data_IF_298845911138
#
_entry.id   IF_298845911138
#
_cell.length_a   1.000
_cell.length_b   1.000
_cell.length_c   1.000
_cell.angle_alpha   90.00
_cell.angle_beta   90.00
_cell.angle_gamma   90.00
#
_symmetry.space_group_name_H-M   'P 1'
#
loop_
_entity.id
_entity.type
_entity.pdbx_description
1 polymer ?
#
# COMPACT_ATOMS: atom_id res chain seq x y z
N UNK A 1 4.70 -1.82 -14.99
CA UNK A 1 3.62 -0.66 -15.05
C UNK A 1 3.24 -0.61 -13.67
N UNK A 2 3.11 0.61 -13.63
CA UNK A 2 2.64 0.61 -12.20
C UNK A 2 1.45 0.65 -11.84
N UNK A 3 0.91 -0.11 -10.36
CA UNK A 3 -0.35 -0.14 -10.32
C UNK A 3 -1.04 1.29 -10.28
N UNK A 4 -2.48 0.52 -10.26
CA UNK A 4 -3.13 2.42 -9.62
C UNK A 4 -3.47 1.92 -7.95
N UNK A 5 -3.70 3.28 -7.57
CA UNK A 5 -3.88 3.12 -6.27
C UNK A 5 -5.57 2.67 -5.74
N UNK A 6 -6.22 2.34 -6.84
CA UNK A 6 -7.31 1.60 -6.50
C UNK A 6 -6.75 0.23 -6.71
N UNK A 7 -5.98 -0.20 -7.81
CA UNK A 7 -5.66 -1.96 -7.95
C UNK A 7 -5.04 -2.39 -6.76
N UNK A 8 -4.28 -1.38 -6.06
CA UNK A 8 -3.66 -1.57 -4.96
C UNK A 8 -4.47 -1.70 -3.31
N UNK A 9 -5.21 -1.17 -3.38
CA UNK A 9 -6.37 -1.33 -2.43
C UNK A 9 -6.82 -2.59 -2.68
N UNK A 10 -7.56 -2.60 -3.66
CA UNK A 10 -8.24 -4.43 -3.70
C UNK A 10 -6.89 -5.50 -3.26
N UNK A 11 -6.30 -5.21 -3.98
CA UNK A 11 -4.97 -6.41 -3.64
C UNK A 11 -4.38 -6.33 -1.92
N UNK A 12 -4.35 -4.91 -1.13
CA UNK A 12 -4.46 -5.48 -0.16
C UNK A 12 -5.36 -5.50 0.99
N UNK A 13 -6.75 -5.25 0.23
CA UNK A 13 -7.98 -5.80 1.00
C UNK A 13 -7.95 -7.33 0.66
N UNK A 14 -7.52 -7.97 -0.65
CA UNK A 14 -7.87 -9.22 -0.45
C UNK A 14 -6.77 -10.47 0.48
N UNK A 15 -5.30 -9.80 0.38
CA UNK A 15 -4.23 -10.24 1.11
C UNK A 15 -5.01 -10.14 3.16
N UNK A 16 -5.67 -9.31 3.52
CA UNK A 16 -6.06 -9.34 5.40
C UNK A 16 -7.24 -10.11 4.79
N UNK A 17 -7.98 -10.47 4.24
CA UNK A 17 -9.19 -11.22 4.37
C UNK A 17 -8.47 -12.88 4.16
N UNK A 18 -7.29 -12.85 3.64
CA UNK A 18 -6.74 -14.10 3.12
C UNK A 18 -5.72 -14.32 4.49
N UNK A 19 -5.23 -13.53 5.27
CA UNK A 19 -4.55 -13.34 5.98
C UNK A 19 -5.15 -13.92 7.34
N UNK A 20 -6.40 -13.16 7.58
CA UNK A 20 -7.54 -13.59 8.83
C UNK A 20 -8.00 -14.87 8.43
N UNK A 21 -8.22 -15.18 7.45
CA UNK A 21 -8.87 -16.76 7.42
C UNK A 21 -7.85 -17.86 7.72
N UNK A 22 -6.42 -17.75 7.18
CA UNK A 22 -5.46 -18.17 8.13
C UNK A 22 -4.87 -18.49 8.89
N UNK A 23 -5.17 -17.24 9.60
CA UNK A 23 -4.57 -17.40 11.14
C UNK A 23 -5.98 -18.54 11.78
N UNK A 24 -7.08 -18.62 11.75
CA UNK A 24 -7.88 -19.12 11.76
C UNK A 24 -7.84 -20.35 12.22
N UNK A 25 -6.70 -21.34 10.86
CA UNK A 25 -6.67 -22.27 10.59
C UNK A 25 -4.97 -22.69 10.86
N UNK A 26 -4.34 -22.01 10.63
CA UNK A 26 -2.61 -22.31 11.11
C UNK A 26 -2.42 -21.67 12.37
N UNK A 27 -1.40 -22.29 12.87
CA UNK A 27 -0.46 -22.06 14.16
C UNK A 27 0.42 -20.64 13.53
N UNK A 28 0.86 -19.61 14.66
CA UNK A 28 1.21 -18.61 14.59
C UNK A 28 2.70 -18.72 13.97
N UNK A 29 3.20 -19.78 14.65
CA UNK A 29 4.48 -19.71 13.76
C UNK A 29 4.76 -19.78 12.36
N UNK A 30 3.49 -20.94 11.38
CA UNK A 30 4.08 -20.35 10.07
C UNK A 30 3.53 -19.56 9.27
N UNK A 31 2.67 -18.62 10.26
CA UNK A 31 2.42 -17.11 9.57
C UNK A 31 3.50 -16.08 9.80
N UNK A 32 4.58 -16.27 11.03
CA UNK A 32 4.85 -15.01 11.09
C UNK A 32 5.71 -14.21 10.16
N UNK A 33 6.37 -15.28 8.73
CA UNK A 33 7.52 -13.99 7.81
C UNK A 33 6.58 -14.22 6.87
N UNK A 34 5.20 -14.27 6.82
CA UNK A 34 4.23 -13.61 6.09
C UNK A 34 3.97 -12.56 6.41
N UNK A 35 3.60 -12.56 7.94
CA UNK A 35 2.99 -11.06 8.67
C UNK A 35 3.95 -9.79 8.39
N UNK A 36 4.94 -10.03 8.28
CA UNK A 36 6.20 -8.97 8.41
C UNK A 36 6.18 -8.76 6.70
N UNK A 37 5.90 -9.57 5.56
CA UNK A 37 5.93 -8.97 4.45
C UNK A 37 4.51 -8.39 4.21
N UNK A 38 3.02 -8.94 4.56
CA UNK A 38 1.77 -7.97 4.60
C UNK A 38 1.66 -6.98 5.66
N UNK A 39 2.78 -6.74 7.10
CA UNK A 39 2.82 -5.61 7.35
C UNK A 39 3.03 -4.60 6.27
N UNK A 40 4.27 -4.95 5.88
CA UNK A 40 4.95 -3.91 5.41
C UNK A 40 3.99 -3.38 3.67
N UNK A 41 3.27 -3.99 2.90
CA UNK A 41 2.68 -3.96 2.17
C UNK A 41 1.32 -3.17 2.87
N UNK A 42 0.65 -2.78 4.32
CA UNK A 42 -0.15 -2.32 4.95
C UNK A 42 0.32 -1.14 5.08
N UNK A 43 1.31 -1.13 5.66
CA UNK A 43 2.06 0.10 5.65
C UNK A 43 2.19 1.18 4.53
N UNK A 44 2.40 0.76 3.28
CA UNK A 44 2.97 1.20 2.10
C UNK A 44 1.94 1.84 1.58
N UNK A 45 0.59 0.86 1.52
CA UNK A 45 -0.75 0.96 1.17
C UNK A 45 -1.66 2.48 1.95
N UNK A 46 -1.54 2.27 3.34
CA UNK A 46 -1.73 3.26 4.04
C UNK A 46 -0.99 4.62 3.86
N UNK A 47 0.44 4.91 3.79
CA UNK A 47 1.33 6.09 3.09
C UNK A 47 0.10 6.46 1.95
N UNK A 48 -0.03 5.41 0.95
CA UNK A 48 -0.64 5.91 -0.49
C UNK A 48 -1.90 6.60 0.03
N UNK A 49 -2.85 5.94 0.67
CA UNK A 49 -3.96 6.46 1.17
C UNK A 49 -4.02 7.79 1.52
N UNK A 50 -3.26 8.24 2.58
CA UNK A 50 -3.40 9.27 3.25
C UNK A 50 -2.88 10.26 2.42
N UNK A 51 -1.68 9.42 1.57
CA UNK A 51 -1.00 11.21 0.46
C UNK A 51 -2.14 11.49 -0.54
N UNK A 52 -3.15 10.48 -0.99
CA UNK A 52 -3.79 10.91 -1.66
C UNK A 52 -5.32 11.10 -1.52
N UNK A 53 -5.62 11.54 -0.18
CA UNK A 53 -6.43 12.01 0.79
C UNK A 53 -6.04 13.46 0.44
N UNK A 54 -4.74 13.96 0.81
CA UNK A 54 -4.04 14.87 1.20
C UNK A 54 -3.83 15.86 -0.39
N UNK A 55 -3.94 15.10 -1.71
CA UNK A 55 -3.44 15.47 -2.96
C UNK A 55 -4.61 16.43 -3.15
N UNK A 56 -6.22 15.25 -3.21
CA UNK A 56 -7.08 16.05 -3.42
C UNK A 56 -7.54 17.34 -2.38
N UNK A 57 -7.06 16.92 -1.21
CA UNK A 57 -7.21 18.94 -0.46
C UNK A 57 -6.49 19.67 -0.90
N UNK A 58 -5.07 19.53 -1.40
CA UNK A 58 -4.40 20.72 -2.07
C UNK A 58 -4.47 20.89 -3.13
N UNK A 59 -5.09 20.20 -4.22
CA UNK A 59 -5.98 20.14 -5.53
C UNK A 59 -6.98 20.98 -5.39
N UNK A 60 -8.00 20.73 -4.32
CA UNK A 60 -9.41 22.12 -4.21
C UNK A 60 -8.09 23.54 -4.15
N UNK A 61 -7.16 23.48 -2.98
CA UNK A 61 -6.39 24.78 -2.76
C UNK A 61 -6.03 25.33 -3.54
N UNK A 62 -5.52 25.26 -4.77
CA UNK A 62 -4.54 25.97 -5.61
C UNK A 62 -5.15 27.26 -6.14
N UNK A 63 -6.15 27.54 -6.10
CA UNK A 63 -6.55 29.04 -6.62
C UNK A 63 -6.39 29.88 -5.67
N UNK A 64 -6.69 29.38 -4.44
CA UNK A 64 -6.71 30.66 -3.53
C UNK A 64 -5.01 30.09 -2.93
N UNK A 65 -4.69 29.54 -3.26
CA UNK A 65 -3.04 29.15 -2.05
C UNK A 65 -2.38 28.48 -3.18
N UNK A 66 -1.83 29.54 -4.03
CA UNK A 66 -0.83 29.25 -5.16
C UNK A 66 0.73 28.33 -4.69
N UNK A 67 1.06 28.72 -3.41
CA UNK A 67 1.94 27.74 -2.71
C UNK A 67 1.64 25.64 -2.23
N UNK A 68 0.24 25.68 -2.98
CA UNK A 68 0.08 24.31 -2.67
C UNK A 68 0.44 23.16 -3.93
N UNK A 69 0.95 24.42 -4.92
CA UNK A 69 1.35 23.39 -5.95
C UNK A 69 3.07 22.87 -5.65
N UNK A 70 3.31 23.55 -4.63
CA UNK A 70 4.59 22.64 -4.10
C UNK A 70 4.28 21.22 -3.13
N UNK A 71 2.95 21.40 -2.66
CA UNK A 71 2.82 20.17 -1.51
C UNK A 71 2.20 19.38 -2.61
N UNK A 72 1.68 19.42 -3.76
CA UNK A 72 1.34 18.78 -4.95
C UNK A 72 2.51 17.62 -5.70
N UNK A 73 3.72 19.21 -6.14
CA UNK A 73 4.66 18.20 -6.66
C UNK A 73 5.28 17.36 -5.34
N UNK A 74 5.49 17.51 -4.20
CA UNK A 74 6.19 16.57 -3.22
C UNK A 74 5.15 15.35 -3.34
N UNK A 75 3.60 15.53 -3.24
CA UNK A 75 2.96 14.74 -3.08
C UNK A 75 2.96 13.61 -3.97
N UNK A 76 2.69 14.26 -5.40
CA UNK A 76 3.09 13.29 -6.44
C UNK A 76 4.20 12.39 -6.86
N UNK A 77 5.40 13.14 -6.08
CA UNK A 77 6.70 12.29 -6.23
C UNK A 77 6.89 11.12 -5.24
N UNK A 78 6.62 11.42 -4.32
CA UNK A 78 6.33 10.44 -3.23
C UNK A 78 5.11 9.12 -3.48
N UNK A 79 3.83 9.41 -4.31
CA UNK A 79 3.24 8.68 -4.46
C UNK A 79 3.95 7.54 -5.80
N UNK A 80 4.69 8.01 -6.67
CA UNK A 80 5.03 7.60 -7.63
C UNK A 80 6.10 6.20 -6.76
N UNK A 81 7.15 6.97 -5.46
CA UNK A 81 7.94 6.25 -4.89
C UNK A 81 7.35 5.02 -4.41
N UNK A 82 6.36 5.33 -3.82
CA UNK A 82 5.77 4.54 -3.22
C UNK A 82 4.82 3.64 -3.59
N UNK A 83 4.10 4.06 -5.11
CA UNK A 83 3.88 2.68 -6.19
C UNK A 83 4.89 1.55 -6.13
N UNK A 84 6.26 2.33 -6.99
CA UNK A 84 7.18 1.15 -7.08
C UNK A 84 7.39 0.63 -5.72
N UNK A 85 7.62 1.28 -4.53
CA UNK A 85 7.10 0.38 -3.59
C UNK A 85 6.83 -0.77 -3.24
N UNK A 86 5.54 -0.45 -3.55
CA UNK A 86 4.09 -1.69 -2.88
C UNK A 86 4.61 -2.50 -4.07
N UNK A 87 4.58 -2.38 -5.86
CA UNK A 87 5.01 -3.25 -6.18
C UNK A 87 5.98 -4.18 -6.35
N UNK A 88 7.17 -3.64 -5.70
CA UNK A 88 8.15 -4.41 -4.76
C UNK A 88 7.81 -5.75 -3.96
N UNK A 89 6.68 -4.53 -2.87
CA UNK A 89 6.79 -5.72 -1.85
C UNK A 89 5.73 -6.75 -2.09
N UNK A 90 4.56 -6.57 -2.94
CA UNK A 90 3.74 -7.42 -3.58
C UNK A 90 4.96 -8.89 -4.19
N UNK A 91 6.08 -7.87 -5.21
CA UNK A 91 6.46 -9.12 -5.74
C UNK A 91 6.99 -10.51 -4.47
N UNK A 92 7.98 -9.36 -3.55
CA UNK A 92 8.40 -10.26 -2.71
C UNK A 92 7.33 -11.03 -1.43
N UNK A 93 5.94 -10.05 -1.09
CA UNK A 93 5.09 -11.41 -0.75
C UNK A 93 4.56 -12.16 -1.82
N UNK A 94 4.64 -12.30 -3.15
CA UNK A 94 4.43 -13.33 -3.91
C UNK A 94 5.68 -14.60 -4.16
N UNK A 95 6.84 -14.00 -3.92
CA UNK A 95 7.74 -14.95 -4.04
C UNK A 95 7.76 -15.51 -3.10
N UNK A 96 7.50 -15.11 -1.76
CA UNK A 96 7.62 -16.05 -0.14
C UNK A 96 6.98 -17.64 -0.28
N UNK A 97 7.20 -18.37 0.33
CA UNK A 97 6.56 -19.67 -0.15
C UNK A 97 5.12 -19.38 1.30
N UNK A 98 4.17 -19.53 0.49
CA UNK A 98 2.86 -19.68 0.48
C UNK A 98 2.48 -20.16 1.89
N UNK A 99 1.87 -19.31 3.19
CA UNK A 99 2.01 -20.38 4.26
C UNK A 99 0.59 -21.43 3.88
N UNK A 100 -0.18 -21.40 3.27
CA UNK A 100 -0.81 -22.48 3.11
C UNK A 100 -0.26 -24.03 2.35
N UNK A 101 0.77 -23.89 2.69
CA UNK A 101 1.54 -24.99 1.34
C UNK A 101 2.16 -26.12 2.87
#
# INVERSE_FOLDING_TARGET
DIPTRHELRKRGKRLRYSLAFAESLLPASKLRGYRKLLSRVQDILGEINDLAVAKDYYEACTVTHPQAWFALGWISARLEELAVDAQKAFDDLAGSKPFWK
#
